data_IF_574116121573
#
_entry.id   IF_574116121573
#
_cell.length_a   1.000
_cell.length_b   1.000
_cell.length_c   1.000
_cell.angle_alpha   90.00
_cell.angle_beta   90.00
_cell.angle_gamma   90.00
#
_symmetry.space_group_name_H-M   'P 1'
#
loop_
_entity.id
_entity.type
_entity.pdbx_description
1 polymer ?
#
# COMPACT_ATOMS: atom_id res chain seq x y z
N UNK A 1 -6.90 5.18 -11.99
CA UNK A 1 -6.61 4.78 -12.70
C UNK A 1 -6.26 3.38 -13.16
N UNK A 2 -6.84 2.66 -13.96
CA UNK A 2 -6.27 0.91 -14.01
C UNK A 2 -5.58 0.76 -15.43
N UNK A 3 -4.89 -0.05 -14.77
CA UNK A 3 -3.72 -1.41 -15.94
C UNK A 3 -4.37 -2.66 -15.86
N UNK A 4 -4.56 -3.46 -16.90
CA UNK A 4 -4.85 -4.42 -16.91
C UNK A 4 -4.27 -5.58 -18.00
N UNK A 5 -3.57 -6.15 -17.47
CA UNK A 5 -2.86 -7.00 -18.52
C UNK A 5 -3.65 -8.55 -19.08
N UNK A 6 -3.61 -8.83 -20.37
CA UNK A 6 -4.16 -9.76 -21.38
C UNK A 6 -4.26 -11.25 -20.20
N UNK A 7 -5.53 -11.20 -20.35
CA UNK A 7 -5.69 -12.83 -19.19
C UNK A 7 -7.36 -13.66 -19.59
N UNK A 8 -6.90 -14.67 -19.43
CA UNK A 8 -8.12 -15.68 -20.17
C UNK A 8 -8.91 -15.81 -18.78
N UNK A 9 -8.84 -15.29 -17.40
CA UNK A 9 -9.29 -15.57 -16.11
C UNK A 9 -9.46 -13.91 -15.26
N UNK A 10 -10.54 -14.28 -14.82
CA UNK A 10 -10.51 -13.01 -14.15
C UNK A 10 -9.15 -12.35 -12.97
N UNK A 11 -9.09 -11.61 -13.44
CA UNK A 11 -7.79 -10.81 -12.32
C UNK A 11 -7.82 -10.41 -10.83
N UNK A 12 -6.94 -10.71 -9.94
CA UNK A 12 -7.06 -10.30 -8.57
C UNK A 12 -6.48 -8.37 -9.00
N UNK A 13 -6.78 -7.49 -8.12
CA UNK A 13 -6.64 -6.57 -7.93
C UNK A 13 -5.30 -5.76 -7.06
N UNK A 14 -4.33 -5.08 -7.56
CA UNK A 14 -3.90 -4.37 -6.19
C UNK A 14 -3.94 -3.28 -6.39
N UNK A 15 -4.36 -2.27 -4.92
CA UNK A 15 -5.17 -1.26 -4.87
C UNK A 15 -3.59 -0.70 -4.23
N UNK A 16 -3.45 0.43 -5.82
CA UNK A 16 -2.62 1.18 -5.31
C UNK A 16 -2.64 2.28 -4.81
N UNK A 17 -2.10 2.82 -3.93
CA UNK A 17 -2.05 4.30 -2.73
C UNK A 17 -0.86 4.97 -2.53
N UNK A 18 -1.40 6.67 -3.21
CA UNK A 18 -0.43 7.26 -3.41
C UNK A 18 0.04 8.17 -2.28
N UNK A 19 1.45 8.94 -2.39
CA UNK A 19 1.80 9.49 -1.52
C UNK A 19 1.21 11.38 -1.33
N UNK A 20 1.31 11.86 -0.14
CA UNK A 20 0.74 13.12 0.10
C UNK A 20 1.41 14.19 -1.55
N UNK A 21 0.20 14.66 -1.78
CA UNK A 21 0.52 15.38 -3.00
C UNK A 21 0.68 14.84 -4.60
N UNK A 22 0.65 13.72 -4.25
CA UNK A 22 0.27 12.79 -5.38
C UNK A 22 -1.20 12.68 -5.61
N UNK A 23 -1.37 11.58 -6.64
CA UNK A 23 -2.89 11.34 -7.13
C UNK A 23 -3.09 9.56 -7.70
N UNK A 24 -3.97 9.24 -8.48
CA UNK A 24 -4.20 8.01 -8.85
C UNK A 24 -3.17 7.77 -10.31
N UNK A 25 -2.61 8.83 -10.63
CA UNK A 25 -0.97 8.54 -11.77
C UNK A 25 -0.18 8.16 -11.34
N UNK A 26 0.43 8.24 -9.64
CA UNK A 26 1.80 7.94 -9.24
C UNK A 26 1.97 6.85 -9.70
N UNK A 27 1.52 5.70 -9.69
CA UNK A 27 1.42 4.11 -9.68
C UNK A 27 2.31 4.13 -11.14
N UNK A 28 1.90 5.13 -12.22
CA UNK A 28 1.70 4.72 -13.73
C UNK A 28 3.20 5.28 -13.96
N UNK A 29 3.52 6.97 -13.02
CA UNK A 29 4.33 7.80 -13.30
C UNK A 29 5.80 6.97 -12.36
N UNK A 30 5.76 6.50 -12.19
CA UNK A 30 6.81 5.46 -11.60
C UNK A 30 7.01 4.19 -11.98
N UNK A 31 5.77 4.16 -13.56
CA UNK A 31 6.21 2.99 -14.96
C UNK A 31 6.51 1.68 -14.36
N UNK A 32 4.74 1.26 -13.35
CA UNK A 32 4.20 -0.17 -13.06
C UNK A 32 3.59 -0.65 -14.46
N UNK A 33 3.40 0.04 -15.78
CA UNK A 33 3.21 -0.89 -16.66
C UNK A 33 4.18 -1.65 -17.19
N UNK A 34 5.15 -1.06 -17.61
CA UNK A 34 6.05 -1.20 -18.50
C UNK A 34 6.90 -2.58 -17.15
N UNK A 35 7.41 -1.81 -15.76
CA UNK A 35 7.92 -3.07 -14.67
C UNK A 35 6.92 -4.14 -14.86
N UNK A 36 5.74 -4.22 -14.47
CA UNK A 36 4.68 -5.38 -14.54
C UNK A 36 4.66 -6.38 -15.54
N UNK A 37 4.87 -5.65 -17.04
CA UNK A 37 4.92 -6.26 -18.08
C UNK A 37 6.62 -7.25 -18.25
N UNK A 38 7.54 -6.86 -17.14
CA UNK A 38 8.69 -7.41 -17.41
C UNK A 38 8.39 -8.35 -16.36
N UNK A 39 7.95 -8.13 -14.74
CA UNK A 39 7.58 -9.15 -14.26
C UNK A 39 7.22 -10.47 -14.60
N UNK A 40 6.01 -10.25 -15.62
CA UNK A 40 4.91 -11.12 -15.92
C UNK A 40 6.01 -12.02 -17.15
N UNK A 41 6.67 -11.50 -17.45
CA UNK A 41 7.65 -12.26 -18.49
C UNK A 41 8.56 -12.96 -17.91
N UNK A 42 9.30 -12.02 -16.78
CA UNK A 42 9.79 -13.28 -15.70
C UNK A 42 8.87 -14.12 -14.77
N UNK A 43 7.94 -14.49 -14.89
CA UNK A 43 7.03 -15.80 -14.51
C UNK A 43 6.59 -15.42 -13.26
N UNK A 44 6.16 -14.27 -13.07
CA UNK A 44 4.82 -13.02 -12.33
C UNK A 44 3.72 -13.37 -12.73
N UNK A 45 2.42 -14.38 -11.83
CA UNK A 45 1.32 -14.34 -12.18
C UNK A 45 0.68 -12.77 -12.83
N UNK A 46 -0.20 -12.75 -13.22
CA UNK A 46 -0.76 -11.39 -13.92
C UNK A 46 -1.60 -10.98 -13.01
N UNK A 47 -2.07 -10.10 -12.67
CA UNK A 47 -2.64 -8.66 -12.09
C UNK A 47 -2.79 -8.07 -12.18
N UNK A 48 -3.86 -6.93 -11.77
CA UNK A 48 -4.45 -5.98 -12.62
C UNK A 48 -4.43 -4.37 -11.34
N UNK A 49 -3.56 -3.57 -11.59
CA UNK A 49 -3.10 -2.26 -10.69
C UNK A 49 -4.23 -1.46 -11.00
N UNK A 50 -4.69 -0.92 -10.22
CA UNK A 50 -5.41 0.23 -9.78
C UNK A 50 -4.81 1.58 -8.95
N UNK A 51 -4.83 2.56 -9.82
CA UNK A 51 -4.14 3.84 -8.82
C UNK A 51 -5.90 4.49 -8.47
N UNK A 52 -5.56 4.83 -6.83
CA UNK A 52 -6.58 5.89 -6.24
C UNK A 52 -6.32 6.94 -6.23
N UNK A 53 -7.22 7.84 -6.40
CA UNK A 53 -7.31 9.52 -6.29
C UNK A 53 -8.12 9.29 -4.57
N UNK A 54 -7.07 9.40 -3.73
CA UNK A 54 -7.21 9.63 -2.38
C UNK A 54 -7.20 10.96 -1.87
N UNK A 55 -7.08 12.24 -2.88
CA UNK A 55 -7.03 13.62 -1.81
C UNK A 55 -5.24 13.57 -0.84
N UNK A 56 -5.49 14.62 -0.47
CA UNK A 56 -4.28 14.91 -0.20
C UNK A 56 -4.50 14.88 1.66
N UNK A 57 -5.32 14.26 2.20
CA UNK A 57 -5.56 13.40 3.80
C UNK A 57 -5.05 11.74 3.64
N UNK A 58 -4.60 11.65 5.02
CA UNK A 58 -4.15 10.18 4.97
C UNK A 58 -5.61 9.29 4.90
N UNK A 59 -5.35 8.19 4.47
CA UNK A 59 -6.44 7.34 4.19
C UNK A 59 -7.20 6.56 5.36
N UNK A 60 -7.55 7.98 6.07
CA UNK A 60 -8.97 7.52 6.98
C UNK A 60 -9.71 8.36 6.97
N UNK A 61 -10.74 8.22 8.07
CA UNK A 61 -11.61 9.16 8.47
C UNK A 61 -11.11 10.84 8.97
N UNK A 62 -11.37 11.72 8.24
CA UNK A 62 -11.26 13.07 8.41
C UNK A 62 -11.90 14.15 9.64
N UNK A 63 -11.84 14.62 10.62
CA UNK A 63 -12.92 16.05 10.58
C UNK A 63 -13.61 16.64 9.77
N UNK A 64 -13.09 16.94 8.46
CA UNK A 64 -13.70 17.76 6.96
C UNK A 64 -14.10 16.61 6.96
N UNK A 65 -14.87 15.80 7.38
CA UNK A 65 -15.74 14.66 6.27
C UNK A 65 -15.02 13.89 5.57
N UNK A 66 -14.08 13.75 4.74
CA UNK A 66 -13.41 13.47 4.10
C UNK A 66 -12.82 12.00 4.65
N UNK A 67 -13.45 10.88 3.54
CA UNK A 67 -12.73 9.59 4.19
C UNK A 67 -12.40 8.42 3.34
N UNK A 68 -11.37 8.31 2.39
CA UNK A 68 -10.34 7.83 1.44
C UNK A 68 -10.18 6.53 1.79
N UNK A 69 -10.62 6.19 2.82
CA UNK A 69 -10.03 4.80 3.34
C UNK A 69 -11.43 4.10 2.79
N UNK A 70 -12.63 4.66 3.69
CA UNK A 70 -13.99 4.23 3.27
C UNK A 70 -14.45 3.63 1.68
N UNK A 71 -13.67 5.11 1.00
CA UNK A 71 -13.90 5.14 -0.42
C UNK A 71 -13.02 3.98 -0.79
N UNK A 72 -11.76 3.68 -0.37
CA UNK A 72 -11.25 2.38 -1.53
C UNK A 72 -12.22 0.84 -0.88
N UNK A 73 -12.40 1.37 0.42
CA UNK A 73 -12.93 -0.21 0.75
C UNK A 73 -14.05 -0.62 0.47
N UNK A 74 -15.36 0.57 0.33
CA UNK A 74 -16.77 0.74 0.78
C UNK A 74 -17.47 0.78 -1.21
N UNK A 75 -16.24 1.65 -1.97
CA UNK A 75 -17.15 1.86 -3.16
C UNK A 75 -15.98 1.21 -4.52
N UNK A 76 -14.83 1.50 -3.74
CA UNK A 76 -13.83 1.19 -5.30
C UNK A 76 -13.42 -0.24 -5.72
N UNK A 77 -13.08 -1.37 -4.49
CA UNK A 77 -13.50 -2.55 -4.31
C UNK A 77 -14.43 -3.20 -5.04
N UNK A 78 -16.22 -2.96 -4.36
CA UNK A 78 -17.12 -3.11 -4.99
C UNK A 78 -17.42 -2.75 -6.92
N UNK A 79 -16.70 -1.58 -7.13
CA UNK A 79 -17.01 -1.32 -8.61
C UNK A 79 -15.71 -2.07 -8.96
N UNK A 80 -14.69 -2.21 -9.09
CA UNK A 80 -13.95 -3.55 -9.44
C UNK A 80 -14.49 -4.66 -9.88
N UNK A 81 -15.30 -5.15 -9.02
CA UNK A 81 -15.98 -6.03 -9.05
C UNK A 81 -16.70 -5.97 -10.28
N UNK A 82 -17.55 -4.92 -10.38
CA UNK A 82 -19.06 -5.18 -11.44
C UNK A 82 -17.55 -4.92 -12.91
N UNK A 83 -16.42 -4.15 -12.84
CA UNK A 83 -15.44 -4.71 -14.05
C UNK A 83 -14.81 -5.98 -14.55
N UNK A 84 -15.29 -6.77 -13.88
CA UNK A 84 -14.94 -8.41 -14.25
C UNK A 84 -13.45 -8.01 -13.32
N UNK A 85 -13.00 -7.87 -12.11
CA UNK A 85 -11.64 -7.84 -11.47
C UNK A 85 -12.65 -9.20 -9.98
N UNK A 86 -11.55 -9.78 -9.77
CA UNK A 86 -11.73 -10.78 -8.91
C UNK A 86 -11.58 -10.47 -7.58
N UNK A 87 -12.37 -10.10 -6.89
CA UNK A 87 -12.35 -9.09 -5.35
C UNK A 87 -12.17 -9.81 -3.82
N UNK A 88 -12.65 -11.13 -4.52
CA UNK A 88 -12.35 -11.66 -3.05
C UNK A 88 -11.11 -11.86 -2.19
N UNK A 89 -10.39 -11.78 -3.21
CA UNK A 89 -9.11 -11.24 -2.25
C UNK A 89 -8.52 -10.15 -3.06
N UNK A 90 -8.21 -8.90 -2.38
CA UNK A 90 -6.96 -7.91 -3.07
C UNK A 90 -5.72 -7.62 -2.41
N UNK A 91 -4.38 -7.14 -3.38
CA UNK A 91 -3.39 -6.65 -2.56
C UNK A 91 -3.70 -5.13 -2.66
N UNK A 92 -2.48 -4.87 -1.64
CA UNK A 92 -2.23 -3.14 -1.29
C UNK A 92 -0.83 -3.08 -2.04
N UNK A 93 -0.47 -2.29 -2.61
CA UNK A 93 0.89 -1.19 -2.67
C UNK A 93 1.10 0.13 -2.67
N UNK A 94 1.46 0.22 -1.54
CA UNK A 94 1.54 2.34 -1.39
C UNK A 94 2.46 2.87 -0.96
N UNK A 95 2.89 4.24 -1.35
CA UNK A 95 3.98 5.35 -1.14
C UNK A 95 4.28 6.06 0.13
N UNK A 96 4.66 6.12 1.11
CA UNK A 96 4.66 7.47 1.70
C UNK A 96 3.28 7.25 3.10
N UNK A 97 2.99 8.60 2.74
CA UNK A 97 1.22 8.16 3.24
C UNK A 97 0.36 7.19 2.63
N UNK A 98 0.21 7.08 1.79
CA UNK A 98 -0.41 5.16 0.43
C UNK A 98 0.38 4.23 1.63
N UNK A 99 1.91 4.27 1.68
CA UNK A 99 2.25 3.01 2.06
C UNK A 99 1.73 2.77 3.97
N UNK A 100 1.53 4.20 4.51
CA UNK A 100 0.41 3.91 6.15
C UNK A 100 -0.56 3.05 5.73
N UNK A 101 -1.30 3.91 4.57
CA UNK A 101 -2.87 3.39 3.99
C UNK A 101 -2.64 2.18 3.57
N UNK A 102 -1.72 1.39 3.05
CA UNK A 102 -1.55 -0.03 2.64
C UNK A 102 -1.30 -1.05 3.96
N UNK A 103 -1.32 -0.16 5.00
CA UNK A 103 -1.05 -1.56 6.32
C UNK A 103 -2.41 -0.68 7.13
N UNK A 104 -2.98 -0.08 6.94
CA UNK A 104 -4.34 0.19 8.02
C UNK A 104 -5.74 -0.29 6.84
N UNK A 105 -5.22 -0.28 5.87
CA UNK A 105 -6.58 -0.84 4.96
C UNK A 105 -6.64 -2.40 5.18
N UNK A 106 -5.30 -3.05 4.44
CA UNK A 106 -4.89 -4.21 4.82
C UNK A 106 -5.07 -4.77 5.63
N UNK A 107 -4.91 -4.12 7.19
CA UNK A 107 -5.03 -5.02 8.26
C UNK A 107 -6.50 -5.27 8.74
N UNK A 108 -7.32 -3.84 7.71
CA UNK A 108 -8.76 -3.91 8.91
C UNK A 108 -9.78 -4.64 8.51
N UNK A 109 -9.15 -5.15 6.28
CA UNK A 109 -9.58 -6.14 6.21
C UNK A 109 -9.54 -7.40 5.84
N UNK A 110 -8.40 -7.64 6.73
CA UNK A 110 -7.69 -8.94 7.51
C UNK A 110 -7.44 -9.97 6.09
N UNK A 111 -6.81 -11.31 6.65
CA UNK A 111 -5.97 -11.98 6.01
C UNK A 111 -7.02 -12.90 4.94
N UNK A 112 -8.69 -12.99 5.18
CA UNK A 112 -9.15 -13.43 4.40
C UNK A 112 -9.49 -12.65 2.74
N UNK A 113 -9.25 -11.41 3.19
CA UNK A 113 -9.26 -10.06 2.13
C UNK A 113 -8.52 -9.45 1.59
N UNK A 114 -7.35 -9.59 2.48
CA UNK A 114 -6.00 -8.50 1.66
C UNK A 114 -5.31 -10.20 1.63
N UNK A 115 -4.49 -10.20 -0.04
CA UNK A 115 -4.08 -11.15 -0.70
C UNK A 115 -2.20 -10.64 0.38
N UNK A 116 -1.93 -9.89 0.23
CA UNK A 116 -0.72 -9.01 0.50
C UNK A 116 -0.53 -7.41 0.51
N UNK A 117 0.10 -7.24 1.18
CA UNK A 117 0.56 -6.07 1.33
C UNK A 117 2.51 -5.36 1.19
N UNK A 118 2.44 -3.91 0.03
CA UNK A 118 3.55 -3.76 0.09
C UNK A 118 3.65 -2.76 0.09
N UNK A 119 4.29 -1.92 1.48
CA UNK A 119 4.20 -0.25 1.93
C UNK A 119 5.66 -0.20 1.88
N UNK A 120 5.59 0.84 1.06
CA UNK A 120 6.96 1.83 0.31
C UNK A 120 7.41 3.27 0.89
N UNK A 121 8.38 3.45 1.62
CA UNK A 121 8.75 4.19 2.11
C UNK A 121 7.84 4.99 3.86
N UNK A 122 6.69 3.73 4.25
CA UNK A 122 5.52 4.07 4.75
C UNK A 122 5.59 5.54 5.84
N UNK A 123 4.88 6.18 5.40
CA UNK A 123 4.59 7.49 6.55
C UNK A 123 3.67 7.48 7.83
N UNK A 124 5.00 6.98 8.70
CA UNK A 124 4.61 5.93 10.12
C UNK A 124 5.47 7.21 11.32
N UNK A 125 4.42 7.21 12.27
CA UNK A 125 4.32 8.09 13.39
C UNK A 125 4.47 7.18 14.52
N UNK A 126 5.51 7.46 15.02
CA UNK A 126 5.72 6.65 16.42
C UNK A 126 4.67 7.13 17.54
N UNK A 127 3.87 8.38 17.88
CA UNK A 127 3.12 8.71 18.96
C UNK A 127 2.35 9.55 18.41
N UNK A 128 1.30 10.32 18.62
CA UNK A 128 0.42 11.61 18.52
C UNK A 128 1.16 12.77 18.53
N UNK A 129 2.09 13.19 19.05
CA UNK A 129 2.42 13.95 18.91
C UNK A 129 3.80 14.28 18.27
N UNK A 130 4.30 13.59 17.34
CA UNK A 130 5.29 12.84 16.25
C UNK A 130 4.67 13.85 15.26
N UNK A 131 3.59 13.50 15.11
CA UNK A 131 2.69 13.47 13.50
C UNK A 131 2.73 14.84 13.10
N UNK A 132 2.93 14.61 11.71
CA UNK A 132 3.12 15.86 10.95
C UNK A 132 1.99 16.90 10.89
N UNK A 133 1.71 17.79 10.50
CA UNK A 133 0.76 18.43 10.36
C UNK A 133 -0.23 17.95 9.01
N UNK A 134 -1.55 18.05 9.20
CA UNK A 134 -2.42 17.10 8.34
C UNK A 134 -2.60 15.80 8.23
N UNK A 135 -1.51 15.10 8.79
CA UNK A 135 -1.35 13.84 9.03
C UNK A 135 -2.45 12.89 9.92
N UNK A 136 -2.50 13.67 11.21
CA UNK A 136 -3.87 13.66 11.87
C UNK A 136 -4.42 14.69 12.25
N UNK A 137 -6.28 14.79 12.42
CA UNK A 137 -6.99 15.62 13.16
C UNK A 137 -6.44 15.69 14.81
N UNK A 138 -5.58 15.28 15.24
CA UNK A 138 -5.41 15.11 16.98
C UNK A 138 -4.91 13.65 17.50
N UNK A 139 -4.26 13.78 18.57
CA UNK A 139 -4.33 12.49 19.14
C UNK A 139 -5.49 11.43 19.55
N UNK A 140 -6.47 11.49 19.54
CA UNK A 140 -7.49 10.47 19.05
C UNK A 140 -7.93 9.64 17.74
N UNK A 141 -7.73 10.66 16.84
CA UNK A 141 -7.89 10.32 15.64
C UNK A 141 -6.20 9.45 15.37
N UNK A 142 -5.28 9.86 15.48
CA UNK A 142 -3.60 9.05 15.68
C UNK A 142 -4.38 7.54 16.15
N UNK A 143 -4.89 7.78 17.48
CA UNK A 143 -5.25 6.35 18.34
C UNK A 143 -5.78 5.55 17.37
N UNK A 144 -6.50 5.97 16.91
CA UNK A 144 -8.15 5.38 16.27
C UNK A 144 -7.45 5.07 15.24
N UNK A 145 -6.62 5.58 14.66
CA UNK A 145 -6.16 4.87 13.05
C UNK A 145 -4.48 4.61 13.23
N UNK A 146 -3.76 4.17 14.53
CA UNK A 146 -2.04 3.67 14.53
C UNK A 146 -2.23 2.61 14.00
N UNK A 147 -0.78 2.26 13.62
CA UNK A 147 -0.70 1.12 12.86
C UNK A 147 0.52 0.16 13.97
N UNK A 148 1.16 0.84 14.80
CA UNK A 148 1.72 0.29 15.61
C UNK A 148 0.74 -0.43 16.73
N UNK A 149 0.10 -0.18 16.74
CA UNK A 149 -0.91 -0.65 18.03
C UNK A 149 -2.03 -2.17 17.18
N UNK A 150 -1.79 -2.05 16.17
CA UNK A 150 -2.35 -2.91 15.46
C UNK A 150 -1.39 -4.07 14.12
N UNK A 151 -0.44 -4.28 14.53
CA UNK A 151 0.21 -5.11 14.39
C UNK A 151 -0.50 -6.52 14.27
N UNK A 152 -0.89 -7.09 14.99
CA UNK A 152 -1.50 -8.16 15.07
C UNK A 152 -2.47 -8.54 14.01
N UNK A 153 -3.10 -7.79 13.69
CA UNK A 153 -4.15 -7.82 12.32
C UNK A 153 -3.44 -7.71 10.71
N UNK A 154 -2.16 -8.01 10.87
CA UNK A 154 -0.87 -7.96 9.86
C UNK A 154 -0.06 -9.46 9.88
N UNK A 155 -0.31 -10.22 10.72
CA UNK A 155 0.49 -11.01 11.28
C UNK A 155 0.22 -12.57 10.39
N UNK A 156 -0.93 -12.61 10.01
CA UNK A 156 -1.34 -13.88 8.63
C UNK A 156 -1.59 -13.06 7.20
N UNK A 157 -1.11 -11.75 6.74
CA UNK A 157 -0.65 -10.83 5.70
C UNK A 157 0.41 -10.95 5.14
N UNK A 158 0.62 -11.40 3.78
CA UNK A 158 2.22 -11.18 3.76
C UNK A 158 2.47 -9.82 3.10
N UNK A 159 3.24 -9.63 4.16
CA UNK A 159 3.74 -8.35 4.13
C UNK A 159 5.00 -7.95 3.81
N UNK A 160 5.51 -7.09 2.47
CA UNK A 160 6.45 -6.42 1.87
C UNK A 160 6.89 -5.22 2.39
N UNK A 161 8.64 -4.71 3.01
CA UNK A 161 7.91 -3.49 3.45
C UNK A 161 9.63 -3.15 3.06
N UNK A 162 9.82 -1.44 2.33
CA UNK A 162 10.97 -1.33 1.27
C UNK A 162 10.93 0.44 2.07
N UNK A 163 12.37 0.70 2.49
CA UNK A 163 12.40 2.54 2.98
C UNK A 163 13.71 2.64 2.97
N UNK A 164 13.98 3.68 2.00
CA UNK A 164 15.11 4.09 2.10
C UNK A 164 16.16 4.40 2.99
N UNK A 165 17.19 4.51 3.69
CA UNK A 165 18.09 4.82 4.89
C UNK A 165 18.28 6.08 5.34
N UNK A 166 17.88 6.85 4.05
CA UNK A 166 18.12 8.54 4.18
C UNK A 166 16.66 8.82 4.28
N UNK A 167 15.67 8.01 3.80
CA UNK A 167 14.27 8.12 4.03
C UNK A 167 13.53 9.06 5.24
N UNK A 168 13.15 9.80 6.19
CA UNK A 168 12.79 10.13 7.51
C UNK A 168 11.63 9.95 8.13
N UNK A 169 11.21 8.78 7.29
CA UNK A 169 10.14 7.40 8.09
C UNK A 169 11.18 6.37 8.10
N UNK A 170 12.77 6.54 8.12
CA UNK A 170 13.60 4.98 8.41
C UNK A 170 13.26 4.59 9.72
N UNK A 171 13.76 5.37 10.68
CA UNK A 171 13.57 4.80 11.82
C UNK A 171 12.44 4.49 12.27
N UNK A 172 11.23 5.25 12.32
CA UNK A 172 9.93 4.51 12.32
C UNK A 172 9.80 3.17 11.42
N UNK A 173 9.91 3.15 10.60
CA UNK A 173 9.63 1.91 9.88
C UNK A 173 10.66 0.73 10.22
N UNK A 174 11.94 0.66 10.63
CA UNK A 174 12.72 0.20 11.33
C UNK A 174 11.93 -0.58 12.47
N UNK A 175 11.28 -0.01 13.73
CA UNK A 175 10.48 -0.37 14.73
C UNK A 175 9.57 -0.77 14.29
N UNK A 176 8.68 -0.21 13.79
CA UNK A 176 7.39 -1.01 12.91
C UNK A 176 7.75 -2.06 12.34
N UNK A 177 8.38 -2.62 12.04
CA UNK A 177 8.92 -4.36 11.32
C UNK A 177 9.74 -4.99 12.76
N UNK A 178 10.02 -4.45 13.31
CA UNK A 178 11.03 -4.92 14.51
C UNK A 178 9.49 -5.24 15.71
N UNK A 179 8.25 -4.86 15.49
CA UNK A 179 6.99 -5.25 16.10
C UNK A 179 5.88 -6.09 15.51
N UNK A 180 6.53 -6.50 14.32
CA UNK A 180 5.74 -7.51 13.16
C UNK A 180 5.93 -8.54 13.99
N UNK A 181 4.72 -9.46 14.22
CA UNK A 181 5.17 -11.06 14.97
C UNK A 181 5.79 -11.76 13.45
N UNK A 182 5.63 -11.67 12.57
CA UNK A 182 6.20 -12.29 11.21
C UNK A 182 6.75 -11.35 10.15
N UNK A 183 8.41 -11.26 10.14
CA UNK A 183 9.21 -10.79 9.80
C UNK A 183 8.79 -10.45 8.31
N UNK A 184 8.66 -9.25 7.73
CA UNK A 184 7.99 -8.99 6.24
C UNK A 184 9.35 -9.34 5.59
N UNK A 185 8.39 -9.42 4.24
CA UNK A 185 9.86 -9.15 2.85
C UNK A 185 10.26 -7.60 2.61
N UNK A 186 11.10 -7.86 1.87
CA UNK A 186 11.61 -6.14 1.04
C UNK A 186 12.71 -5.74 2.23
N UNK A 187 13.17 -4.53 2.22
CA UNK A 187 14.84 -4.41 2.33
C UNK A 187 14.56 -2.67 2.95
N UNK A 188 15.87 -2.32 3.44
CA UNK A 188 16.23 -0.70 4.01
C UNK A 188 17.69 -0.89 3.31
N UNK A 189 17.63 0.13 2.08
CA UNK A 189 18.40 -0.11 1.70
C UNK A 189 19.38 1.52 1.15
N UNK A 190 20.39 1.73 0.30
CA UNK A 190 20.35 2.95 -0.04
C UNK A 190 19.26 3.79 -0.89
N UNK A 191 19.35 5.18 -0.61
CA UNK A 191 17.92 5.82 -0.79
C UNK A 191 17.42 6.41 -0.31
N UNK A 192 16.48 7.86 -0.48
CA UNK A 192 15.68 8.81 0.22
C UNK A 192 14.10 8.82 -0.05
N UNK A 193 13.38 9.33 -0.15
CA UNK A 193 11.72 9.76 -0.26
C UNK A 193 11.89 10.29 -1.24
N UNK A 194 12.11 9.58 -2.54
CA UNK A 194 12.02 10.13 -3.95
C UNK A 194 11.32 8.69 -4.63
N UNK A 195 10.85 9.40 -5.61
CA UNK A 195 10.73 8.94 -6.57
C UNK A 195 11.80 7.82 -7.87
N UNK A 196 12.93 8.19 -7.32
CA UNK A 196 13.95 7.40 -7.75
C UNK A 196 14.70 5.67 -7.05
N UNK A 197 13.82 5.94 -5.88
CA UNK A 197 13.98 5.27 -4.92
C UNK A 197 13.02 4.40 -4.96
N UNK A 198 11.85 4.73 -5.30
CA UNK A 198 10.51 4.30 -5.36
C UNK A 198 10.15 3.40 -6.59
N UNK A 199 10.67 3.68 -7.87
CA UNK A 199 11.05 3.26 -9.27
C UNK A 199 11.79 2.11 -8.59
N UNK A 200 13.25 2.32 -8.14
CA UNK A 200 13.87 1.03 -8.13
C UNK A 200 13.75 -0.18 -7.13
N UNK A 201 12.64 0.08 -6.20
CA UNK A 201 11.93 -1.29 -5.54
C UNK A 201 11.07 -1.89 -6.43
N UNK A 202 10.18 -1.00 -7.16
CA UNK A 202 8.80 -1.36 -7.64
C UNK A 202 8.66 -2.48 -8.11
N UNK A 203 9.92 -3.36 -8.98
CA UNK A 203 9.94 -4.26 -9.86
C UNK A 203 9.48 -5.67 -8.61
N UNK A 204 10.33 -5.38 -7.81
CA UNK A 204 10.28 -6.55 -6.68
C UNK A 204 9.27 -6.91 -5.64
N UNK A 205 8.41 -5.24 -5.63
CA UNK A 205 7.47 -5.19 -4.83
C UNK A 205 6.25 -5.65 -6.05
N UNK A 206 6.26 -5.81 -7.00
CA UNK A 206 5.37 -6.18 -8.01
C UNK A 206 5.31 -7.95 -8.20
N UNK A 207 6.90 -8.46 -8.44
CA UNK A 207 7.17 -10.36 -8.26
C UNK A 207 6.48 -10.65 -6.60
N UNK A 208 6.67 -9.46 -6.03
CA UNK A 208 6.11 -10.35 -4.71
C UNK A 208 4.70 -10.36 -4.07
N UNK A 209 3.85 -9.23 -4.81
CA UNK A 209 2.43 -9.22 -4.73
C UNK A 209 1.83 -10.11 -5.98
N UNK A 210 2.15 -10.12 -6.64
CA UNK A 210 1.95 -11.41 -8.09
C UNK A 210 2.04 -12.84 -7.77
N UNK A 211 2.85 -13.28 -7.02
CA UNK A 211 3.52 -14.37 -5.98
C UNK A 211 2.20 -14.82 -4.71
N UNK A 212 1.51 -13.50 -4.37
CA UNK A 212 0.87 -13.73 -3.03
C UNK A 212 -0.36 -13.62 -3.70
N UNK A 213 -0.58 -12.88 -4.57
CA UNK A 213 -1.91 -13.39 -5.18
C UNK A 213 -2.87 -14.52 -6.09
N UNK A 214 -1.64 -15.04 -6.79
CA UNK A 214 -1.56 -16.73 -7.25
C UNK A 214 -1.88 -17.38 -6.31
N UNK A 215 -1.83 -17.63 -4.85
CA UNK A 215 -2.28 -18.09 -3.70
C UNK A 215 -4.05 -18.85 -3.37
#
# INVERSE_FOLDING_TARGET
MLHRPASTTPLRPVIALHGKGGNHSMVFDLGVEALLAQAIQNGTPPFAVVGIDGGDGYFHRRATGEDSGKMVVDEIIPLLATMGLDTSRVGFLGWSMGGYGSLLLGGQLGPQRTAAIAAVSPALWTSAGATAPGAFDGASDYNANDVFGRTAALADIPVRIDCGTSDPFYSAAQKFVSELTTPPSGSFSPGGHDGNYWHGQLIGELEFLGSNLAK
#
